data_IF_090015498054
#
_entry.id   IF_090015498054
#
_cell.length_a   1.000
_cell.length_b   1.000
_cell.length_c   1.000
_cell.angle_alpha   90.00
_cell.angle_beta   90.00
_cell.angle_gamma   90.00
#
_symmetry.space_group_name_H-M   'P 1'
#
loop_
_entity.id
_entity.type
_entity.pdbx_description
1 polymer ?
#
# COMPACT_ATOMS: atom_id res chain seq x y z
N UNK A 1 13.26 14.78 -12.43
CA UNK A 1 12.53 13.59 -11.92
C UNK A 1 13.17 12.66 -10.08
N UNK A 2 14.41 13.02 -10.47
CA UNK A 2 14.89 12.05 -9.13
C UNK A 2 14.45 12.66 -7.63
N UNK A 3 14.54 14.11 -7.18
CA UNK A 3 13.87 14.76 -6.57
C UNK A 3 12.25 14.69 -6.17
N UNK A 4 11.79 14.56 -7.20
CA UNK A 4 10.20 14.24 -7.33
C UNK A 4 9.40 12.92 -6.83
N UNK A 5 10.25 12.08 -7.22
CA UNK A 5 10.37 10.50 -7.15
C UNK A 5 10.69 10.38 -5.45
N UNK A 6 11.76 10.95 -4.90
CA UNK A 6 11.94 10.68 -3.37
C UNK A 6 10.71 11.07 -2.51
N UNK A 7 9.95 12.10 -3.09
CA UNK A 7 8.60 12.56 -1.73
C UNK A 7 8.02 11.42 -1.96
N UNK A 8 7.03 10.38 -2.57
CA UNK A 8 6.61 9.56 -1.96
C UNK A 8 7.36 8.90 -1.12
N UNK A 9 7.99 8.02 -1.31
CA UNK A 9 9.66 7.35 -0.18
C UNK A 9 9.39 7.89 1.36
N UNK A 10 9.44 9.17 0.94
CA UNK A 10 9.82 10.36 2.42
C UNK A 10 8.49 10.13 2.77
N UNK A 11 7.09 10.37 2.58
CA UNK A 11 6.13 10.39 2.70
C UNK A 11 5.42 9.03 3.26
N UNK A 12 5.32 7.81 2.82
CA UNK A 12 5.45 6.82 3.01
C UNK A 12 6.32 6.19 4.25
N UNK A 13 7.86 6.73 4.37
CA UNK A 13 8.62 6.28 5.40
C UNK A 13 8.03 7.01 7.05
N UNK A 14 7.32 8.57 6.76
CA UNK A 14 7.26 9.45 8.02
C UNK A 14 5.22 8.87 8.50
N UNK A 15 5.07 8.55 7.23
CA UNK A 15 3.62 7.49 7.49
C UNK A 15 3.05 6.20 7.70
N UNK A 16 4.54 5.57 7.81
CA UNK A 16 4.88 4.11 7.95
C UNK A 16 5.03 4.24 9.86
N UNK A 17 5.94 5.38 10.20
CA UNK A 17 5.54 5.88 11.74
C UNK A 17 5.05 6.13 12.43
N UNK A 18 4.09 6.87 11.75
CA UNK A 18 2.85 7.63 12.73
C UNK A 18 1.42 6.68 12.98
N UNK A 19 1.44 5.92 11.87
CA UNK A 19 0.53 4.92 11.26
C UNK A 19 0.89 3.79 12.72
N UNK A 20 2.58 3.60 12.93
CA UNK A 20 2.76 2.71 13.71
C UNK A 20 2.55 2.97 15.56
N UNK A 21 2.73 4.58 15.63
CA UNK A 21 2.84 4.90 16.56
C UNK A 21 1.08 5.02 16.99
N UNK A 22 -0.31 5.41 15.88
CA UNK A 22 -1.61 5.26 16.22
C UNK A 22 -1.80 3.90 16.19
N UNK A 23 -1.29 2.96 15.64
CA UNK A 23 -1.67 1.70 15.96
C UNK A 23 -1.93 1.21 17.54
N UNK A 24 -0.23 1.84 17.79
CA UNK A 24 0.03 1.45 19.55
C UNK A 24 -0.77 1.76 20.37
N UNK A 25 -1.34 3.56 20.27
CA UNK A 25 -1.53 3.85 20.68
C UNK A 25 -3.62 3.50 20.88
N UNK A 26 -3.94 2.75 20.07
CA UNK A 26 -5.45 2.51 20.00
C UNK A 26 -5.63 1.15 20.67
N UNK A 27 -4.65 0.15 20.35
CA UNK A 27 -4.57 -0.69 20.89
C UNK A 27 -3.96 -0.37 22.58
N UNK A 28 -3.32 0.05 22.99
CA UNK A 28 -3.40 1.05 24.43
C UNK A 28 -4.12 1.38 25.38
N UNK A 29 -4.83 1.66 24.47
CA UNK A 29 -6.61 2.28 25.03
C UNK A 29 -7.52 1.15 25.16
N UNK A 30 -7.56 -0.10 24.38
CA UNK A 30 -8.33 -0.92 24.49
C UNK A 30 -9.57 -0.36 24.10
N UNK A 31 -9.91 0.04 22.82
CA UNK A 31 -10.98 0.37 21.93
C UNK A 31 -11.26 -0.53 20.88
N UNK A 32 -10.37 -1.34 20.23
CA UNK A 32 -10.61 -2.51 19.48
C UNK A 32 -9.68 -3.67 19.51
N UNK A 33 -10.43 -4.74 19.52
CA UNK A 33 -9.03 -6.11 19.15
C UNK A 33 -8.40 -5.75 17.92
N UNK A 34 -6.82 -6.40 18.25
CA UNK A 34 -6.11 -6.46 17.63
C UNK A 34 -6.39 -6.41 16.25
N UNK A 35 -7.22 -7.89 16.35
CA UNK A 35 -7.50 -8.07 14.55
C UNK A 35 -8.43 -7.14 13.65
N UNK A 36 -8.97 -6.53 14.86
CA UNK A 36 -10.64 -5.38 14.07
C UNK A 36 -9.15 -4.46 13.76
N UNK A 37 -8.77 -3.85 14.19
CA UNK A 37 -7.56 -2.63 14.04
C UNK A 37 -6.80 -2.80 12.74
N UNK A 38 -6.05 -4.15 12.79
CA UNK A 38 -5.19 -4.53 11.40
C UNK A 38 -6.61 -4.87 10.29
N UNK A 39 -7.44 -5.01 10.65
CA UNK A 39 -8.50 -5.55 9.25
C UNK A 39 -9.06 -3.74 8.74
N UNK A 40 -9.42 -2.89 9.86
CA UNK A 40 -9.98 -2.10 9.17
C UNK A 40 -8.62 -1.04 8.97
N UNK A 41 -7.30 -1.03 9.46
CA UNK A 41 -5.97 -0.53 8.59
C UNK A 41 -5.71 -1.10 6.84
N UNK A 42 -5.98 -2.81 6.71
CA UNK A 42 -6.02 -2.82 5.32
C UNK A 42 -6.90 -2.67 4.78
N UNK A 43 -8.22 -2.23 5.44
CA UNK A 43 -9.32 -1.52 4.34
C UNK A 43 -8.96 -0.53 3.97
N UNK A 44 -8.89 0.55 4.69
CA UNK A 44 -8.52 2.29 4.63
C UNK A 44 -7.25 2.30 3.65
N UNK A 45 -5.97 1.42 3.83
CA UNK A 45 -4.75 1.46 2.73
C UNK A 45 -5.07 1.11 1.99
N UNK A 46 -5.98 0.12 1.58
CA UNK A 46 -6.25 -0.54 -0.07
C UNK A 46 -7.03 0.46 -0.76
N UNK A 47 -8.47 0.42 0.54
CA UNK A 47 -9.55 1.63 -0.03
C UNK A 47 -8.91 3.04 -0.64
N UNK A 48 -8.17 3.64 0.02
CA UNK A 48 -7.40 4.99 -0.10
C UNK A 48 -6.84 4.84 -1.32
N UNK A 49 -5.76 3.69 -1.80
CA UNK A 49 -4.65 3.59 -2.81
C UNK A 49 -5.75 3.27 -4.28
N UNK A 50 -6.94 2.43 -3.78
CA UNK A 50 -7.61 2.03 -5.48
C UNK A 50 -8.49 3.44 -5.58
N UNK A 51 -8.83 4.58 -4.44
CA UNK A 51 -9.66 5.78 -4.78
C UNK A 51 -8.38 6.65 -5.34
N UNK A 52 -7.35 6.41 -5.29
CA UNK A 52 -6.40 7.63 -4.92
C UNK A 52 -5.84 7.47 -6.44
N UNK A 53 -5.56 5.60 -7.05
CA UNK A 53 -5.01 5.65 -7.70
C UNK A 53 -6.13 5.78 -9.20
N UNK A 54 -7.15 5.34 -9.12
CA UNK A 54 -8.74 5.92 -9.82
C UNK A 54 -8.39 7.60 -9.96
N UNK A 55 -8.74 7.93 -9.13
CA UNK A 55 -8.13 9.28 -9.32
C UNK A 55 -7.38 9.61 -10.03
N UNK A 56 -5.60 9.60 -10.14
CA UNK A 56 -4.81 9.94 -11.31
C UNK A 56 -4.88 9.39 -12.08
N UNK A 57 -5.99 8.52 -12.72
CA UNK A 57 -6.29 7.74 -13.96
C UNK A 57 -7.16 8.90 -14.35
N UNK A 58 -7.91 9.70 -13.91
CA UNK A 58 -9.03 11.02 -14.57
C UNK A 58 -7.52 12.07 -14.35
N UNK A 59 -6.71 12.08 -14.17
CA UNK A 59 -5.88 13.61 -14.43
C UNK A 59 -5.52 13.40 -15.67
N UNK A 60 -5.33 14.48 -17.09
CA UNK A 60 -5.08 14.64 -18.17
C UNK A 60 -3.76 15.09 -18.39
N UNK A 61 -3.21 15.09 -19.51
CA UNK A 61 -2.21 16.61 -19.68
C UNK A 61 -1.84 17.64 -19.36
N UNK A 62 -0.64 17.71 -18.18
CA UNK A 62 -0.04 19.28 -18.02
C UNK A 62 -0.52 19.28 -16.32
N UNK A 63 -1.01 18.07 -15.62
CA UNK A 63 -1.25 17.98 -14.35
C UNK A 63 -0.39 16.85 -13.56
N UNK A 64 1.00 16.88 -13.89
CA UNK A 64 1.77 15.95 -13.28
C UNK A 64 2.44 16.39 -11.79
N UNK A 65 2.13 17.44 -11.19
CA UNK A 65 2.21 17.77 -9.54
C UNK A 65 0.91 17.29 -8.81
N UNK A 66 -0.33 17.43 -9.90
CA UNK A 66 -1.89 16.66 -9.18
C UNK A 66 -1.42 15.32 -8.49
N UNK A 67 -0.89 14.42 -9.63
CA UNK A 67 -1.21 13.12 -10.09
C UNK A 67 -0.21 12.85 -9.09
N UNK A 68 0.90 13.49 -9.02
CA UNK A 68 2.04 12.97 -7.53
C UNK A 68 2.08 13.67 -6.40
N UNK A 69 0.93 14.48 -6.22
CA UNK A 69 0.18 14.44 -4.62
C UNK A 69 -1.04 13.38 -4.53
N UNK A 70 -1.89 13.20 -5.57
CA UNK A 70 -2.57 12.14 -5.23
C UNK A 70 -1.79 10.71 -4.91
N UNK A 71 -0.69 10.07 -5.98
CA UNK A 71 -0.27 8.93 -5.26
C UNK A 71 0.88 9.41 -4.07
N UNK A 72 1.35 10.58 -3.64
CA UNK A 72 2.25 10.81 -2.77
C UNK A 72 0.97 10.16 -1.08
N UNK A 73 -0.26 10.80 -1.72
CA UNK A 73 -0.92 10.84 -0.70
C UNK A 73 -2.13 8.84 -0.58
N UNK A 74 -2.30 8.28 -1.52
CA UNK A 74 -1.85 6.54 -1.96
C UNK A 74 -1.29 6.47 -0.90
N UNK A 75 -0.31 6.46 -1.43
CA UNK A 75 0.88 5.72 -0.91
C UNK A 75 1.07 5.97 0.57
N UNK A 76 1.11 7.12 1.20
CA UNK A 76 0.98 7.60 2.56
C UNK A 76 0.39 7.16 3.55
N UNK A 77 -1.16 7.00 2.98
CA UNK A 77 -1.93 6.39 3.98
C UNK A 77 -1.94 4.34 3.10
N UNK A 78 -1.24 3.82 2.47
CA UNK A 78 -1.05 2.67 2.43
C UNK A 78 -0.10 2.35 3.55
N UNK A 79 0.61 3.26 3.80
CA UNK A 79 1.56 2.73 4.97
C UNK A 79 1.19 2.36 6.20
N UNK A 80 -0.24 2.51 6.70
CA UNK A 80 -0.76 2.26 7.40
C UNK A 80 -1.02 0.81 7.93
N UNK A 81 -1.49 -0.16 6.17
CA UNK A 81 -1.43 -1.84 5.81
C UNK A 81 -0.06 -2.21 6.69
N UNK A 82 1.35 -1.70 7.07
CA UNK A 82 2.41 -2.23 6.94
C UNK A 82 2.75 -2.29 8.04
N UNK A 83 2.01 -1.55 9.71
CA UNK A 83 1.35 -1.75 10.98
C UNK A 83 0.52 -3.01 10.79
N UNK A 84 0.00 -3.20 10.28
CA UNK A 84 -0.80 -4.29 10.38
C UNK A 84 -0.51 -5.86 9.72
N UNK A 85 0.15 -5.96 8.54
CA UNK A 85 0.47 -6.77 7.89
C UNK A 85 1.49 -7.98 8.16
N UNK A 86 2.86 -7.40 8.98
CA UNK A 86 3.42 -8.69 9.32
C UNK A 86 3.17 -9.34 10.55
N UNK A 87 2.46 -8.81 11.27
CA UNK A 87 1.90 -9.37 12.64
C UNK A 87 0.72 -10.17 12.68
N UNK A 88 -0.25 -9.87 11.58
CA UNK A 88 -0.97 -10.90 11.01
C UNK A 88 -0.92 -12.28 10.69
N UNK A 89 0.17 -12.65 10.16
CA UNK A 89 0.36 -13.34 9.92
C UNK A 89 1.15 -14.78 11.27
N UNK A 90 1.65 -13.95 12.28
CA UNK A 90 2.07 -14.31 13.56
C UNK A 90 0.94 -14.73 14.28
N UNK A 91 -0.20 -13.89 13.99
CA UNK A 91 -1.33 -14.08 14.80
C UNK A 91 -2.24 -15.15 14.84
N UNK A 92 -2.43 -15.73 12.96
CA UNK A 92 -3.13 -16.53 12.89
C UNK A 92 -2.27 -18.06 12.56
N UNK A 93 -0.98 -18.51 12.61
CA UNK A 93 -0.24 -19.42 12.75
C UNK A 93 0.87 -19.49 12.73
N UNK A 94 1.70 -19.11 14.17
CA UNK A 94 2.82 -18.65 14.78
C UNK A 94 3.80 -19.89 14.08
N UNK A 95 3.23 -21.23 14.32
CA UNK A 95 4.37 -22.45 13.74
C UNK A 95 4.46 -22.51 12.09
N UNK A 96 3.09 -21.91 11.21
CA UNK A 96 3.56 -22.19 9.68
C UNK A 96 3.80 -20.59 9.42
N UNK A 97 3.88 -19.47 10.21
CA UNK A 97 4.32 -18.46 9.78
C UNK A 97 4.92 -18.05 8.44
N UNK A 98 6.07 -18.80 8.71
CA UNK A 98 7.07 -18.73 7.49
C UNK A 98 6.77 -19.05 6.28
N UNK A 99 6.65 -20.12 6.09
CA UNK A 99 5.39 -21.34 4.63
C UNK A 99 4.29 -20.26 4.37
N UNK A 100 3.46 -19.94 4.79
CA UNK A 100 2.43 -18.59 4.59
C UNK A 100 3.17 -17.36 4.08
N UNK A 101 4.03 -17.04 4.47
CA UNK A 101 4.81 -15.69 4.03
C UNK A 101 5.41 -15.84 2.90
N UNK A 102 6.19 -17.21 2.83
CA UNK A 102 6.60 -17.55 1.58
C UNK A 102 5.54 -17.80 0.54
N UNK A 103 4.71 -18.76 0.62
CA UNK A 103 4.12 -19.04 -0.62
C UNK A 103 2.82 -17.77 -0.70
N UNK A 104 2.56 -16.81 -0.12
CA UNK A 104 2.16 -15.46 -0.24
C UNK A 104 2.99 -14.42 -1.15
N UNK A 105 4.49 -14.65 -0.79
CA UNK A 105 5.18 -13.74 -1.71
C UNK A 105 5.64 -14.60 -2.80
N UNK A 106 5.32 -15.84 -3.11
CA UNK A 106 5.82 -16.54 -4.76
C UNK A 106 4.72 -15.84 -5.64
N UNK A 107 3.35 -16.13 -4.65
CA UNK A 107 1.88 -15.40 -5.72
C UNK A 107 1.92 -13.90 -6.13
N UNK A 108 2.23 -13.48 -5.26
CA UNK A 108 3.05 -11.56 -5.23
C UNK A 108 4.06 -11.30 -6.21
N UNK A 109 4.89 -12.19 -6.47
CA UNK A 109 6.04 -12.05 -7.11
C UNK A 109 5.54 -12.34 -8.58
N UNK A 110 4.66 -13.52 -8.73
CA UNK A 110 4.20 -13.89 -9.88
C UNK A 110 3.30 -12.95 -10.10
N UNK A 111 2.51 -12.14 -9.41
CA UNK A 111 1.47 -10.77 -10.18
C UNK A 111 2.01 -10.04 -10.80
N UNK A 112 3.18 -9.55 -9.77
CA UNK A 112 4.41 -8.32 -10.57
C UNK A 112 5.17 -8.84 -11.37
N UNK A 113 5.19 -9.66 -11.82
CA UNK A 113 5.41 -10.03 -13.14
C UNK A 113 4.52 -10.38 -14.33
N UNK A 114 3.03 -10.90 -13.98
CA UNK A 114 2.32 -10.95 -15.03
C UNK A 114 1.62 -9.33 -14.91
N UNK A 115 1.43 -8.67 -14.70
CA UNK A 115 0.96 -7.10 -14.26
C UNK A 115 1.55 -5.94 -15.59
N UNK A 116 2.90 -6.06 -15.45
CA UNK A 116 3.53 -5.11 -16.69
C UNK A 116 3.50 -5.55 -17.94
N UNK A 117 2.98 -7.11 -18.02
CA UNK A 117 2.74 -7.84 -19.06
C UNK A 117 1.70 -7.61 -19.38
N UNK A 118 0.76 -7.93 -18.66
CA UNK A 118 -0.64 -7.86 -19.35
C UNK A 118 -0.96 -6.17 -19.74
N UNK A 119 -0.49 -5.36 -18.79
CA UNK A 119 -0.53 -3.93 -18.73
C UNK A 119 0.16 -3.03 -20.40
N UNK A 120 1.47 -4.39 -20.99
CA UNK A 120 1.95 -3.78 -21.98
C UNK A 120 1.07 -4.09 -23.60
N UNK A 121 0.33 -5.14 -22.91
CA UNK A 121 -0.73 -6.01 -24.00
C UNK A 121 -1.98 -5.05 -24.16
N UNK A 122 -2.37 -4.44 -22.87
CA UNK A 122 -3.89 -3.36 -23.28
C UNK A 122 -3.49 -2.62 -23.47
N UNK A 123 -1.90 -2.13 -23.52
CA UNK A 123 -1.30 -0.64 -24.09
C UNK A 123 -0.76 -0.30 -25.00
N UNK A 124 -1.37 -1.01 -26.60
CA UNK A 124 -0.36 -1.22 -27.94
C UNK A 124 0.16 0.61 -27.85
N UNK A 125 1.10 0.46 -27.84
CA UNK A 125 2.01 1.48 -27.81
C UNK A 125 1.04 2.13 -29.25
N UNK A 126 0.62 3.16 -29.21
CA UNK A 126 0.02 4.12 -29.20
C UNK A 126 1.46 5.38 -29.39
N UNK A 127 2.56 5.04 -30.52
CA UNK A 127 3.98 6.16 -30.60
C UNK A 127 3.98 7.61 -30.59
N UNK A 128 5.14 7.50 -29.09
CA UNK A 128 5.61 8.64 -29.39
C UNK A 128 7.23 8.13 -29.95
#
# INVERSE_FOLDING_TARGET
>A
MGFLSAIPYLVYFLAINIAGFIADRVRYAGWLSTINVRRLAMIIALGSQAVFLVACGFCGCGQEHLVVIFLTLGIGISGVAYAGFVVNYLDIAPTFAGTILGIGNTITCVAGILCPLIIGWLTPSNDF
#
